data_IF_635449789865
#
_entry.id   IF_635449789865
#
_cell.length_a   1.000
_cell.length_b   1.000
_cell.length_c   1.000
_cell.angle_alpha   90.00
_cell.angle_beta   90.00
_cell.angle_gamma   90.00
#
_symmetry.space_group_name_H-M   'P 1'
#
loop_
_entity.id
_entity.type
_entity.pdbx_description
1 polymer ?
#
# COMPACT_ATOMS: atom_id res chain seq x y z
N UNK A 1 24.20 -4.08 -5.77
CA UNK A 1 22.88 -3.24 -5.47
C UNK A 1 21.92 -4.67 -5.39
N UNK A 2 20.93 -3.76 -4.31
CA UNK A 2 19.68 -4.96 -4.52
C UNK A 2 19.14 -4.91 -5.22
N UNK A 3 18.53 -6.15 -6.11
CA UNK A 3 17.97 -6.38 -7.18
C UNK A 3 16.49 -6.62 -7.14
N UNK A 4 16.35 -7.27 -5.90
CA UNK A 4 14.58 -7.31 -5.64
C UNK A 4 13.79 -7.40 -4.27
N UNK A 5 12.99 -7.14 -4.38
CA UNK A 5 12.18 -6.66 -2.73
C UNK A 5 12.78 -7.40 -1.86
N UNK A 6 13.06 -9.46 -2.06
CA UNK A 6 13.02 -9.92 -0.89
C UNK A 6 14.70 -9.48 -0.29
N UNK A 7 15.60 -9.10 -1.49
CA UNK A 7 17.06 -8.79 -1.49
C UNK A 7 17.21 -7.25 -0.68
N UNK A 8 16.52 -6.83 -0.78
CA UNK A 8 16.14 -5.24 0.15
C UNK A 8 15.41 -5.48 1.65
N UNK A 9 14.93 -6.29 1.53
CA UNK A 9 13.99 -6.64 3.71
C UNK A 9 15.52 -7.14 3.69
N UNK A 10 15.81 -8.35 3.37
CA UNK A 10 17.21 -8.92 4.29
C UNK A 10 18.55 -7.99 4.27
N UNK A 11 18.50 -7.10 3.61
CA UNK A 11 19.35 -5.18 3.71
C UNK A 11 18.98 -4.75 4.98
N UNK A 12 17.45 -4.33 4.78
CA UNK A 12 17.12 -3.75 6.12
C UNK A 12 17.42 -4.57 7.41
N UNK A 13 17.03 -5.54 7.08
CA UNK A 13 17.08 -6.71 8.61
C UNK A 13 18.80 -7.08 8.92
N UNK A 14 19.64 -7.12 7.78
CA UNK A 14 21.28 -6.55 8.38
C UNK A 14 21.78 -5.78 8.68
N UNK A 15 21.34 -4.47 8.00
CA UNK A 15 21.86 -3.40 8.30
C UNK A 15 21.26 -2.41 9.35
N UNK A 16 19.65 -2.90 9.87
CA UNK A 16 19.15 -2.00 10.97
C UNK A 16 17.89 -2.79 12.04
N UNK A 17 18.46 -4.34 11.63
CA UNK A 17 17.58 -5.15 12.32
C UNK A 17 16.92 -5.00 13.44
N UNK A 18 17.31 -4.37 14.57
CA UNK A 18 16.75 -3.33 16.05
C UNK A 18 15.53 -2.43 15.80
N UNK A 19 15.76 -1.52 14.20
CA UNK A 19 15.02 -0.57 14.06
C UNK A 19 13.79 -1.13 13.97
N UNK A 20 12.35 -0.55 14.24
CA UNK A 20 11.19 -0.91 13.86
C UNK A 20 10.70 -0.66 12.23
N UNK A 21 10.42 -1.96 11.55
CA UNK A 21 10.15 -1.85 10.22
C UNK A 21 8.58 -1.40 9.98
N UNK A 22 8.07 -2.22 10.90
CA UNK A 22 6.39 -1.62 10.81
C UNK A 22 5.72 -1.91 12.23
N UNK A 23 4.67 -1.15 12.03
CA UNK A 23 3.65 -0.82 13.69
C UNK A 23 2.17 -1.77 12.77
N UNK A 24 1.75 -2.31 13.93
CA UNK A 24 0.03 -2.46 13.23
C UNK A 24 -0.68 -2.54 14.27
N UNK A 25 -2.16 -1.53 14.41
CA UNK A 25 -3.04 -2.03 15.22
C UNK A 25 -4.09 -2.66 15.39
N UNK A 26 -3.87 -3.53 16.72
CA UNK A 26 -5.20 -4.68 16.81
C UNK A 26 -5.42 -4.47 18.16
N UNK A 27 -6.99 -4.29 18.35
CA UNK A 27 -7.72 -4.44 19.68
C UNK A 27 -7.19 -2.71 19.92
N UNK A 28 -7.18 -1.88 19.05
CA UNK A 28 -6.93 -0.41 19.82
C UNK A 28 -5.42 0.26 20.20
N UNK A 29 -4.08 -1.10 20.22
CA UNK A 29 -3.14 -1.03 20.34
C UNK A 29 -2.03 -1.28 19.25
N UNK A 30 -1.09 -0.10 19.28
CA UNK A 30 -0.04 -0.70 18.30
C UNK A 30 0.96 -1.70 18.68
N UNK A 31 0.52 -2.76 17.72
CA UNK A 31 1.72 -3.41 17.64
C UNK A 31 3.25 -3.49 16.92
N UNK A 32 4.41 -3.57 17.50
CA UNK A 32 5.61 -3.32 17.08
C UNK A 32 5.93 -5.00 16.22
N UNK A 33 6.97 -4.16 15.08
CA UNK A 33 7.73 -5.27 14.50
C UNK A 33 9.35 -4.54 13.83
N UNK A 34 10.18 -5.18 14.51
CA UNK A 34 11.57 -5.23 13.70
C UNK A 34 12.09 -5.35 12.73
N UNK A 35 12.99 -4.85 12.15
CA UNK A 35 13.06 -5.49 10.31
C UNK A 35 13.91 -6.73 10.67
N UNK A 36 14.32 -7.35 11.63
CA UNK A 36 14.98 -8.46 12.30
C UNK A 36 13.91 -9.64 12.00
N UNK A 37 12.80 -9.07 12.58
CA UNK A 37 11.65 -10.33 12.70
C UNK A 37 10.57 -9.78 11.66
N UNK A 38 10.51 -8.93 10.76
CA UNK A 38 10.14 -9.24 9.76
C UNK A 38 10.64 -10.16 8.67
N UNK A 39 11.73 -10.17 8.45
CA UNK A 39 12.93 -10.81 7.76
C UNK A 39 12.67 -12.22 8.01
N UNK A 40 12.60 -12.97 9.20
CA UNK A 40 12.28 -13.97 10.10
C UNK A 40 10.79 -14.57 9.88
N UNK A 41 9.68 -13.84 9.91
CA UNK A 41 8.39 -13.95 9.37
C UNK A 41 8.05 -13.97 8.08
N UNK A 42 8.44 -13.02 7.06
CA UNK A 42 8.25 -13.76 5.28
C UNK A 42 9.38 -14.82 5.29
N UNK A 43 10.32 -15.30 5.93
CA UNK A 43 10.96 -16.50 5.46
C UNK A 43 10.55 -17.81 6.02
N UNK A 44 9.80 -17.41 7.39
CA UNK A 44 8.40 -18.34 7.70
C UNK A 44 7.59 -18.78 6.83
N UNK A 45 6.63 -17.50 6.44
CA UNK A 45 5.74 -17.41 5.44
C UNK A 45 6.25 -18.21 4.14
N UNK A 46 7.41 -17.69 3.51
CA UNK A 46 8.02 -18.55 2.56
C UNK A 46 8.19 -20.18 2.81
N UNK A 47 8.59 -20.80 3.59
CA UNK A 47 8.84 -21.91 3.71
C UNK A 47 7.27 -22.50 3.90
N UNK A 48 6.38 -21.70 4.58
CA UNK A 48 4.76 -22.72 4.76
C UNK A 48 3.87 -22.43 3.28
N UNK A 49 4.07 -21.19 2.32
CA UNK A 49 3.85 -21.48 1.18
C UNK A 49 4.49 -22.58 0.11
N UNK A 50 5.90 -22.48 0.70
CA UNK A 50 6.72 -23.76 -0.66
C UNK A 50 6.17 -25.18 0.00
N UNK A 51 5.84 -25.39 1.06
CA UNK A 51 4.77 -26.74 1.94
C UNK A 51 3.76 -27.06 1.10
N UNK A 52 2.91 -25.78 1.07
CA UNK A 52 1.91 -26.11 -0.17
C UNK A 52 1.67 -26.03 -1.12
N UNK A 53 2.76 -26.36 -2.14
CA UNK A 53 3.48 -25.95 -3.28
C UNK A 53 3.23 -24.85 -4.17
N UNK A 54 3.72 -23.85 -3.38
CA UNK A 54 3.99 -23.00 -4.05
C UNK A 54 5.04 -22.61 -4.56
N UNK A 55 5.44 -22.41 -5.31
CA UNK A 55 6.98 -21.81 -6.24
C UNK A 55 7.10 -20.54 -7.43
N UNK A 56 8.35 -20.87 -8.13
CA UNK A 56 8.52 -19.29 -9.08
C UNK A 56 7.64 -19.75 -10.06
N UNK A 57 7.62 -18.45 -10.46
CA UNK A 57 6.27 -18.67 -11.65
C UNK A 57 4.72 -18.66 -10.88
N UNK A 58 3.97 -19.39 -9.90
CA UNK A 58 2.93 -19.46 -9.36
C UNK A 58 2.37 -17.44 -8.92
N UNK A 59 1.00 -17.42 -9.04
CA UNK A 59 0.78 -15.67 -8.72
C UNK A 59 -0.27 -16.18 -7.06
N UNK A 60 0.22 -15.25 -6.46
CA UNK A 60 -0.47 -14.94 -5.25
C UNK A 60 -1.54 -14.00 -5.21
N UNK A 61 -3.21 -14.83 -5.33
CA UNK A 61 -3.85 -13.85 -5.27
C UNK A 61 -4.53 -13.38 -3.84
N UNK A 62 -4.47 -11.62 -3.37
CA UNK A 62 -4.83 -11.33 -2.25
C UNK A 62 -6.32 -10.51 -2.07
N UNK A 63 -7.55 -10.62 -1.25
CA UNK A 63 -8.02 -9.73 -1.39
C UNK A 63 -8.54 -9.14 0.18
N UNK A 64 -8.08 -8.39 0.18
CA UNK A 64 -7.53 -7.75 2.10
C UNK A 64 -7.16 -6.03 2.34
N UNK A 65 -7.68 -5.47 2.88
CA UNK A 65 -7.26 -4.43 3.33
C UNK A 65 -5.91 -3.95 3.29
N UNK A 66 -5.22 -2.76 3.63
CA UNK A 66 -3.70 -3.19 4.24
C UNK A 66 -3.66 -3.46 5.14
N UNK A 67 -3.28 -4.86 4.91
CA UNK A 67 -2.47 -5.44 6.54
C UNK A 67 -1.60 -6.02 6.56
N UNK A 68 -0.72 -6.02 7.40
CA UNK A 68 0.68 -6.40 8.17
C UNK A 68 0.56 -8.01 7.57
N UNK A 69 -0.03 -8.65 7.66
CA UNK A 69 -0.21 -9.91 7.39
C UNK A 69 0.04 -10.27 5.75
N UNK A 70 -1.14 -9.64 5.13
CA UNK A 70 -1.03 -9.46 3.83
C UNK A 70 0.01 -9.04 3.16
N UNK A 71 0.73 -7.72 3.43
CA UNK A 71 2.11 -7.41 2.90
C UNK A 71 3.17 -8.89 3.46
N UNK A 72 3.32 -9.52 4.58
CA UNK A 72 4.07 -10.43 4.79
C UNK A 72 4.10 -11.40 4.22
N UNK A 73 3.10 -11.63 3.90
CA UNK A 73 2.64 -12.93 2.67
C UNK A 73 2.66 -12.63 0.97
N UNK A 74 2.72 -11.92 0.62
CA UNK A 74 3.17 -10.82 -0.36
C UNK A 74 4.70 -10.85 -1.16
N UNK A 75 5.20 -10.73 0.36
CA UNK A 75 6.67 -10.68 0.36
C UNK A 75 7.27 -11.95 0.40
N UNK A 76 6.47 -13.03 0.72
CA UNK A 76 6.89 -14.26 0.98
C UNK A 76 6.58 -15.35 -0.39
N UNK A 77 5.24 -14.86 -0.80
CA UNK A 77 5.10 -15.25 -2.52
C UNK A 77 6.61 -14.79 -3.38
N UNK A 78 6.97 -13.43 -2.96
CA UNK A 78 8.26 -12.80 -3.80
C UNK A 78 8.59 -13.76 -3.36
N UNK A 79 9.24 -14.04 -2.36
CA UNK A 79 10.61 -14.62 -1.57
C UNK A 79 11.13 -15.92 -2.69
N UNK A 80 9.92 -16.66 -2.87
CA UNK A 80 9.32 -18.25 -3.85
C UNK A 80 9.89 -17.93 -4.85
N UNK A 81 9.92 -16.39 -5.92
CA UNK A 81 9.68 -16.29 -6.85
C UNK A 81 8.79 -16.52 -7.95
N UNK A 82 7.35 -16.05 -7.05
CA UNK A 82 6.25 -16.10 -7.56
C UNK A 82 5.44 -14.38 -7.64
N UNK A 83 4.64 -13.86 -8.40
CA UNK A 83 3.65 -13.25 -8.33
C UNK A 83 3.05 -12.77 -7.31
N UNK A 84 2.38 -11.32 -7.16
CA UNK A 84 1.08 -11.31 -6.39
C UNK A 84 0.11 -10.44 -7.26
N UNK A 85 -1.30 -10.77 -6.96
CA UNK A 85 -2.48 -10.12 -7.49
C UNK A 85 -2.86 -9.58 -6.85
N UNK A 86 -2.69 -8.20 -6.25
CA UNK A 86 -3.73 -7.27 -5.49
C UNK A 86 -5.44 -7.02 -5.35
N UNK A 87 -6.28 -7.29 -5.13
CA UNK A 87 -7.54 -6.83 -5.58
C UNK A 87 -8.52 -6.47 -4.26
N UNK A 88 -8.88 -5.06 -4.72
CA UNK A 88 -9.63 -4.28 -3.07
C UNK A 88 -11.00 -4.86 -2.90
N UNK A 89 -10.98 -5.48 -0.95
CA UNK A 89 -12.18 -6.04 -0.95
C UNK A 89 -13.57 -5.23 -0.98
N UNK A 90 -13.35 -4.18 -1.16
CA UNK A 90 -14.61 -3.52 -1.29
C UNK A 90 -15.42 -3.76 -3.06
N UNK A 91 -14.90 -4.20 -3.37
CA UNK A 91 -15.35 -4.21 -4.97
C UNK A 91 -15.35 -6.26 -5.07
N UNK A 92 -16.58 -6.17 -6.05
CA UNK A 92 -17.00 -7.58 -6.22
C UNK A 92 -16.08 -8.40 -7.49
N UNK A 93 -15.10 -9.06 -7.30
CA UNK A 93 -14.30 -9.98 -8.22
C UNK A 93 -14.82 -10.97 -8.69
N UNK A 94 -16.00 -11.54 -8.76
CA UNK A 94 -16.56 -12.87 -9.09
C UNK A 94 -16.19 -13.03 -11.02
N UNK A 95 -16.39 -12.22 -11.34
CA UNK A 95 -16.51 -12.47 -12.99
C UNK A 95 -14.52 -12.30 -12.81
N UNK A 96 -13.96 -11.59 -12.45
CA UNK A 96 -12.43 -11.71 -12.62
C UNK A 96 -11.91 -12.98 -12.13
N UNK A 97 -12.35 -13.42 -10.80
CA UNK A 97 -11.94 -14.57 -10.56
C UNK A 97 -12.25 -15.94 -11.46
N UNK A 98 -13.28 -16.07 -12.14
CA UNK A 98 -14.16 -16.95 -12.95
C UNK A 98 -12.86 -16.81 -14.48
N UNK A 99 -12.25 -15.77 -14.77
CA UNK A 99 -11.20 -15.58 -15.32
C UNK A 99 -9.90 -16.13 -15.08
N UNK A 100 -9.28 -15.49 -13.83
CA UNK A 100 -8.53 -15.58 -12.90
C UNK A 100 -7.80 -17.51 -12.65
N UNK A 101 -8.90 -18.01 -12.40
CA UNK A 101 -8.98 -19.36 -11.72
C UNK A 101 -7.36 -19.35 -10.96
N UNK A 102 -7.52 -18.13 -9.60
CA UNK A 102 -6.12 -18.66 -8.93
C UNK A 102 -6.02 -19.92 -8.27
N UNK A 103 -4.51 -20.14 -8.26
CA UNK A 103 -4.69 -21.30 -7.19
C UNK A 103 -4.44 -21.14 -5.91
N UNK A 104 -3.80 -20.22 -5.66
CA UNK A 104 -3.13 -19.68 -4.34
C UNK A 104 -4.37 -18.28 -3.93
N UNK A 105 -5.06 -18.24 -3.09
CA UNK A 105 -5.56 -17.14 -2.50
C UNK A 105 -5.53 -17.02 -1.03
N UNK A 106 -5.21 -15.95 -0.53
CA UNK A 106 -5.78 -15.20 0.75
C UNK A 106 -6.85 -14.47 0.45
N UNK A 107 -7.43 -14.52 1.05
CA UNK A 107 -9.01 -13.81 1.25
C UNK A 107 -9.15 -13.15 2.87
N UNK A 108 -9.49 -12.07 3.15
CA UNK A 108 -9.44 -10.99 4.61
C UNK A 108 -10.91 -11.69 5.69
N UNK A 109 -11.91 -11.06 4.63
CA UNK A 109 -13.24 -11.81 4.57
C UNK A 109 -13.95 -12.84 5.24
N UNK A 110 -14.99 -12.69 5.29
CA UNK A 110 -16.09 -14.40 4.83
C UNK A 110 -16.62 -13.84 3.36
N UNK A 111 -16.94 -12.39 2.94
CA UNK A 111 -17.08 -12.01 1.82
C UNK A 111 -16.64 -12.58 0.82
N UNK A 112 -15.35 -12.25 0.68
CA UNK A 112 -14.17 -12.49 -0.14
C UNK A 112 -14.15 -13.78 -0.06
N UNK A 113 -14.19 -14.42 0.65
CA UNK A 113 -13.66 -16.32 0.33
C UNK A 113 -15.38 -16.64 0.05
N UNK A 114 -16.35 -16.16 0.53
CA UNK A 114 -17.48 -16.52 -0.49
C UNK A 114 -17.74 -16.10 -2.04
N UNK A 115 -17.03 -14.79 -2.06
CA UNK A 115 -16.55 -14.36 -3.46
C UNK A 115 -15.53 -15.85 -4.79
N UNK A 116 -14.65 -15.87 -4.03
CA UNK A 116 -13.58 -16.51 -4.35
C UNK A 116 -14.51 -18.31 -4.96
N UNK A 117 -14.90 -19.22 -3.23
CA UNK A 117 -15.94 -20.05 -3.42
C UNK A 117 -16.71 -20.26 -4.66
N UNK A 118 -17.61 -18.43 -5.32
CA UNK A 118 -18.41 -18.92 -5.99
C UNK A 118 -17.95 -19.28 -7.25
N UNK A 119 -16.65 -19.05 -7.89
CA UNK A 119 -16.18 -18.65 -8.89
C UNK A 119 -16.26 -20.63 -9.04
N UNK A 120 -16.35 -20.73 -10.71
CA UNK A 120 -16.32 -22.43 -10.89
C UNK A 120 -14.91 -23.09 -10.56
N UNK A 121 -13.98 -22.56 -10.05
CA UNK A 121 -13.01 -23.21 -9.70
C UNK A 121 -12.16 -23.28 -8.80
N UNK A 122 -12.15 -24.25 -7.81
CA UNK A 122 -11.57 -24.44 -6.69
C UNK A 122 -10.06 -24.20 -6.59
N UNK A 123 -9.62 -22.54 -5.73
CA UNK A 123 -8.10 -22.77 -5.58
C UNK A 123 -7.57 -23.78 -4.42
N UNK A 124 -6.65 -24.47 -5.08
CA UNK A 124 -5.23 -25.68 -4.49
C UNK A 124 -5.21 -24.71 -2.80
N UNK A 125 -5.23 -23.94 -2.74
CA UNK A 125 -4.60 -23.37 -1.56
C UNK A 125 -5.75 -22.43 -1.16
N UNK A 126 -6.86 -21.77 -0.19
CA UNK A 126 -7.87 -20.48 0.21
C UNK A 126 -7.20 -19.97 1.51
N UNK A 127 -6.62 -18.83 1.84
CA UNK A 127 -6.25 -18.85 3.32
C UNK A 127 -7.19 -17.62 3.24
N UNK A 128 -7.55 -17.39 5.04
CA UNK A 128 -8.34 -16.42 5.76
C UNK A 128 -7.62 -15.59 6.61
N UNK A 129 -7.88 -14.65 6.64
CA UNK A 129 -7.16 -13.64 7.85
C UNK A 129 -8.63 -13.48 8.76
N UNK A 130 -9.71 -13.38 8.57
CA UNK A 130 -10.33 -13.07 9.88
C UNK A 130 -11.77 -14.33 10.04
N UNK A 131 -11.28 -15.15 10.72
CA UNK A 131 -12.22 -16.20 10.84
C UNK A 131 -13.98 -16.09 11.49
N UNK A 132 -14.33 -14.41 11.54
CA UNK A 132 -15.48 -14.04 11.97
C UNK A 132 -16.95 -14.83 11.06
N UNK A 133 -17.39 -15.51 11.30
CA UNK A 133 -18.31 -16.07 10.63
C UNK A 133 -17.74 -17.42 9.82
N UNK A 134 -16.93 -18.03 9.56
CA UNK A 134 -16.57 -19.11 9.00
C UNK A 134 -16.66 -20.28 9.98
N UNK A 135 -16.83 -21.80 9.62
CA UNK A 135 -17.39 -22.09 10.83
C UNK A 135 -15.85 -23.51 10.54
N UNK A 136 -15.23 -23.76 11.13
CA UNK A 136 -14.01 -24.87 10.85
C UNK A 136 -14.52 -26.44 10.69
N UNK A 137 -15.86 -26.96 11.33
CA UNK A 137 -16.43 -28.29 10.72
C UNK A 137 -16.65 -28.36 9.66
N UNK A 138 -17.30 -26.73 8.94
CA UNK A 138 -18.07 -27.56 7.23
C UNK A 138 -17.12 -26.50 6.62
N UNK A 139 -15.80 -26.02 6.64
CA UNK A 139 -14.46 -25.69 5.79
C UNK A 139 -13.51 -25.89 5.75
N UNK A 140 -12.87 -27.70 5.38
CA UNK A 140 -12.22 -28.53 5.78
C UNK A 140 -11.08 -28.09 4.69
N UNK A 141 -11.32 -27.03 3.26
CA UNK A 141 -10.65 -26.75 2.32
C UNK A 141 -10.24 -25.11 2.42
N UNK A 142 -10.37 -24.73 3.49
CA UNK A 142 -9.76 -23.55 4.75
C UNK A 142 -8.90 -23.71 4.95
N UNK A 143 -7.79 -22.30 5.39
CA UNK A 143 -6.78 -22.98 6.34
C UNK A 143 -6.34 -20.95 6.56
N UNK A 144 -6.87 -21.39 8.06
CA UNK A 144 -6.32 -20.22 8.67
C UNK A 144 -4.50 -19.54 8.20
N UNK A 145 -4.52 -18.22 8.09
CA UNK A 145 -3.64 -17.58 7.76
C UNK A 145 -2.20 -17.89 8.94
N UNK A 146 -2.36 -18.11 9.99
CA UNK A 146 -1.43 -18.42 11.49
C UNK A 146 -1.19 -20.08 11.15
N UNK A 147 -2.22 -20.45 11.11
CA UNK A 147 -1.61 -22.63 10.80
C UNK A 147 -0.66 -22.22 9.85
N UNK A 148 -0.58 -21.31 8.34
CA UNK A 148 0.70 -21.49 7.46
C UNK A 148 2.06 -21.72 7.86
N UNK A 149 2.65 -21.11 9.27
CA UNK A 149 3.79 -21.36 9.81
C UNK A 149 3.59 -22.16 11.13
N UNK A 150 2.43 -23.03 11.17
CA UNK A 150 2.42 -23.80 12.26
C UNK A 150 3.07 -25.21 11.72
N UNK A 151 3.93 -25.41 12.82
CA UNK A 151 4.97 -26.49 12.99
C UNK A 151 5.93 -26.54 11.94
N UNK A 152 6.22 -25.46 10.85
CA UNK A 152 7.31 -25.26 10.37
C UNK A 152 8.85 -25.56 11.25
N UNK A 153 9.78 -26.62 10.82
CA UNK A 153 11.18 -26.65 11.18
C UNK A 153 11.99 -26.40 10.80
N UNK A 154 11.56 -26.34 9.24
CA UNK A 154 12.75 -26.68 8.27
C UNK A 154 13.38 -25.31 7.87
N UNK A 155 14.38 -25.15 7.54
CA UNK A 155 15.23 -24.11 7.30
C UNK A 155 14.53 -23.27 6.35
N UNK A 156 14.20 -21.92 6.10
CA UNK A 156 13.41 -21.49 5.12
C UNK A 156 14.37 -21.37 3.98
N UNK A 157 13.73 -21.38 2.69
CA UNK A 157 14.70 -21.29 1.10
C UNK A 157 15.60 -19.90 1.12
N UNK A 158 16.60 -19.87 0.67
CA UNK A 158 16.98 -19.07 0.09
C UNK A 158 16.08 -18.10 -1.24
N UNK A 159 15.90 -16.42 -1.38
CA UNK A 159 15.14 -16.07 -1.73
C UNK A 159 15.55 -16.25 -3.39
N UNK A 160 14.91 -16.72 -4.43
CA UNK A 160 15.32 -17.11 -5.43
C UNK A 160 14.44 -16.39 -7.00
N UNK A 161 14.57 -15.19 -6.80
CA UNK A 161 14.11 -13.92 -7.11
C UNK A 161 15.15 -13.48 -8.38
N UNK A 162 14.49 -12.96 -9.55
CA UNK A 162 15.55 -11.81 -10.60
C UNK A 162 14.99 -10.75 -10.52
N UNK A 163 15.84 -9.65 -10.57
CA UNK A 163 15.23 -8.38 -10.95
C UNK A 163 14.13 -7.73 -12.19
N UNK A 164 14.61 -8.92 -13.04
CA UNK A 164 12.87 -8.87 -14.40
C UNK A 164 11.89 -9.39 -14.36
N UNK A 165 11.99 -10.41 -12.80
CA UNK A 165 10.53 -11.15 -12.71
C UNK A 165 9.54 -9.92 -11.94
N UNK A 166 8.59 -10.26 -12.35
CA UNK A 166 6.99 -9.98 -12.06
C UNK A 166 6.99 -10.08 -10.70
N UNK A 167 7.16 -8.89 -9.90
CA UNK A 167 6.62 -8.83 -8.54
C UNK A 167 5.17 -8.32 -8.31
N UNK A 168 4.36 -7.56 -8.78
CA UNK A 168 3.02 -7.53 -8.62
C UNK A 168 2.52 -6.78 -9.95
N UNK A 169 1.00 -7.96 -9.82
CA UNK A 169 -0.05 -7.48 -11.23
C UNK A 169 -1.06 -6.64 -10.91
N UNK A 170 -1.61 -5.97 -11.29
CA UNK A 170 -2.61 -4.92 -10.75
C UNK A 170 -3.67 -4.89 -11.89
N UNK A 171 -5.05 -5.16 -12.02
CA UNK A 171 -5.85 -5.58 -12.58
C UNK A 171 -6.68 -3.73 -12.27
N UNK A 172 -7.16 -3.75 -13.80
CA UNK A 172 -8.22 -2.23 -13.60
C UNK A 172 -9.49 -2.83 -13.49
N UNK A 173 -10.43 -1.73 -13.71
CA UNK A 173 -11.78 -1.99 -13.76
C UNK A 173 -11.86 -2.22 -15.20
N UNK A 174 -11.58 -1.32 -16.01
CA UNK A 174 -11.52 -1.65 -17.80
C UNK A 174 -10.63 -2.44 -17.76
N UNK A 175 -11.14 -3.19 -19.35
CA UNK A 175 -10.99 -4.24 -19.97
C UNK A 175 -9.35 -4.23 -20.47
N UNK A 176 -9.25 -3.61 -19.75
CA UNK A 176 -7.63 -3.20 -19.95
C UNK A 176 -6.43 -4.51 -19.97
N UNK A 177 -5.03 -4.67 -20.51
CA UNK A 177 -4.18 -5.17 -19.97
C UNK A 177 -4.09 -4.79 -18.21
N UNK A 178 -3.59 -5.98 -17.74
CA UNK A 178 -3.00 -6.08 -16.56
C UNK A 178 -1.86 -5.38 -16.27
N UNK A 179 -1.60 -4.29 -15.62
CA UNK A 179 -0.40 -4.02 -15.22
C UNK A 179 0.93 -4.80 -14.38
N UNK A 180 2.03 -5.28 -15.15
CA UNK A 180 2.13 -5.75 -14.32
C UNK A 180 3.87 -5.22 -13.96
N UNK A 181 4.18 -5.38 -12.89
CA UNK A 181 5.30 -4.31 -11.96
C UNK A 181 6.52 -5.38 -12.04
N UNK A 182 7.89 -5.19 -12.50
CA UNK A 182 8.86 -5.96 -12.03
C UNK A 182 9.67 -5.48 -10.46
N UNK A 183 10.48 -6.65 -9.77
CA UNK A 183 11.18 -5.89 -8.94
C UNK A 183 11.78 -4.85 -8.75
N UNK A 184 12.77 -5.14 -10.28
CA UNK A 184 13.75 -3.86 -10.92
C UNK A 184 13.06 -2.59 -10.95
N UNK A 185 12.12 -2.54 -11.50
CA UNK A 185 11.27 -1.36 -11.74
C UNK A 185 10.51 -0.45 -10.46
N UNK A 186 10.23 -1.37 -9.43
CA UNK A 186 10.15 -0.70 -8.60
C UNK A 186 10.80 -0.52 -7.50
N UNK A 187 12.16 -0.94 -7.44
CA UNK A 187 12.92 -0.38 -7.10
C UNK A 187 14.19 0.71 -7.47
N UNK A 188 13.83 0.62 -8.73
CA UNK A 188 14.28 1.71 -9.26
C UNK A 188 13.86 2.92 -9.18
N UNK A 189 12.21 2.71 -9.53
CA UNK A 189 11.29 3.74 -8.69
C UNK A 189 11.32 4.66 -7.52
N UNK A 190 11.77 3.31 -6.18
CA UNK A 190 12.10 3.93 -4.94
C UNK A 190 13.41 4.73 -5.06
N UNK A 191 13.71 4.17 -5.67
CA UNK A 191 15.78 5.06 -5.36
C UNK A 191 15.46 6.32 -6.20
N UNK A 192 14.93 6.89 -7.31
CA UNK A 192 14.29 8.15 -7.72
C UNK A 192 13.38 9.02 -6.22
N UNK A 193 12.66 8.10 -5.99
CA UNK A 193 11.63 8.69 -4.79
C UNK A 193 12.59 9.68 -3.67
N UNK A 194 13.08 8.39 -3.41
CA UNK A 194 14.00 8.45 -2.16
C UNK A 194 15.14 9.90 -2.44
N UNK A 195 15.27 10.01 -3.63
CA UNK A 195 16.50 10.96 -4.24
C UNK A 195 15.96 12.02 -4.18
N UNK A 196 14.74 12.14 -4.95
CA UNK A 196 13.93 13.42 -4.77
C UNK A 196 13.41 13.75 -3.66
N UNK A 197 12.93 13.59 -2.60
CA UNK A 197 12.42 14.16 -1.75
C UNK A 197 13.00 13.85 -0.64
N UNK A 198 14.24 13.43 -0.62
CA UNK A 198 15.45 12.89 0.54
C UNK A 198 14.87 12.09 1.71
N UNK A 199 14.17 10.88 1.37
CA UNK A 199 13.67 9.89 2.26
C UNK A 199 14.80 9.72 3.19
N UNK A 200 15.01 8.78 4.29
CA UNK A 200 15.23 8.65 4.92
C UNK A 200 15.00 7.31 6.25
N UNK A 201 15.50 6.53 6.79
CA UNK A 201 14.63 5.64 7.81
C UNK A 201 13.83 6.45 9.10
N UNK A 202 13.93 8.20 8.99
CA UNK A 202 13.21 8.65 10.07
C UNK A 202 12.17 8.83 9.52
N UNK A 203 11.36 8.28 8.55
CA UNK A 203 10.19 8.63 8.55
C UNK A 203 9.28 7.48 8.95
N UNK A 204 7.99 8.22 8.74
CA UNK A 204 7.08 7.67 9.55
C UNK A 204 5.86 7.47 8.17
N UNK A 205 5.03 6.47 7.52
CA UNK A 205 4.11 6.34 6.55
C UNK A 205 2.99 5.59 7.27
N UNK A 206 1.97 6.12 6.66
CA UNK A 206 0.78 5.12 7.00
C UNK A 206 0.23 4.15 5.48
N UNK A 207 0.29 2.96 6.01
CA UNK A 207 -0.23 2.13 4.68
C UNK A 207 -2.02 1.85 5.12
N UNK A 208 -2.78 2.60 4.82
CA UNK A 208 -3.78 2.57 5.13
C UNK A 208 -5.56 2.81 3.60
N UNK A 209 -4.54 2.11 3.07
CA UNK A 209 -5.28 1.97 1.81
C UNK A 209 -4.88 0.55 0.84
N UNK A 210 -5.79 -0.72 0.24
CA UNK A 210 -5.14 -1.94 -0.19
C UNK A 210 -4.33 -1.71 -0.81
N UNK A 211 -3.35 -2.58 -0.94
CA UNK A 211 -2.20 -2.42 -1.94
C UNK A 211 -2.88 -2.50 -3.69
N UNK A 212 -3.80 -2.75 -3.96
CA UNK A 212 -4.44 -2.97 -5.34
C UNK A 212 -4.27 -1.90 -6.28
N UNK A 213 -4.19 -0.56 -5.89
CA UNK A 213 -3.43 0.05 -6.82
C UNK A 213 -1.85 0.20 -6.38
N UNK A 214 -1.28 0.31 -7.75
CA UNK A 214 0.10 0.26 -7.79
C UNK A 214 1.37 1.18 -7.63
N UNK A 215 0.70 2.18 -6.99
CA UNK A 215 0.98 3.94 -6.58
C UNK A 215 1.39 3.44 -5.34
N UNK A 216 0.38 1.90 -4.19
CA UNK A 216 0.67 1.90 -3.39
C UNK A 216 1.99 0.62 -3.24
N UNK A 217 2.35 0.50 -4.07
CA UNK A 217 3.97 -0.69 -4.54
C UNK A 217 4.59 0.06 -4.44
N UNK A 218 4.49 1.19 -5.36
CA UNK A 218 5.78 2.06 -6.08
C UNK A 218 6.39 3.26 -5.10
N UNK A 219 5.36 3.47 -4.48
CA UNK A 219 5.87 4.77 -3.98
C UNK A 219 5.13 4.82 -1.97
N UNK A 220 5.28 3.20 -1.50
CA UNK A 220 5.27 3.29 -0.47
C UNK A 220 6.32 1.83 0.11
N UNK A 221 5.77 0.92 -0.57
CA UNK A 221 6.25 -0.27 -0.31
C UNK A 221 8.09 -0.38 -0.89
N UNK A 222 7.84 -0.33 -2.04
CA UNK A 222 8.93 -0.21 -2.74
C UNK A 222 10.29 0.57 -1.97
N UNK A 223 9.95 2.11 -1.77
CA UNK A 223 10.41 3.37 -0.76
C UNK A 223 10.97 3.10 0.79
N UNK A 224 10.12 1.91 1.36
CA UNK A 224 9.82 1.36 2.65
C UNK A 224 11.12 0.51 2.68
N UNK A 225 11.22 -0.72 1.84
CA UNK A 225 12.15 -2.05 1.94
C UNK A 225 13.45 -0.86 1.52
N UNK A 226 13.58 0.10 0.38
CA UNK A 226 14.67 0.89 -0.14
C UNK A 226 15.52 1.78 1.13
N UNK A 227 14.70 2.65 1.85
CA UNK A 227 15.00 3.62 2.81
C UNK A 227 15.00 3.16 4.06
N UNK A 228 14.40 2.07 4.60
CA UNK A 228 14.18 1.06 5.61
C UNK A 228 13.51 2.05 6.73
N UNK A 229 12.72 3.30 6.02
CA UNK A 229 11.97 3.70 6.69
C UNK A 229 10.67 2.84 7.98
N UNK A 230 9.86 3.41 8.79
CA UNK A 230 8.74 2.71 9.85
C UNK A 230 6.97 2.90 8.56
N UNK A 231 6.50 1.58 8.56
CA UNK A 231 5.72 1.29 7.35
C UNK A 231 3.88 1.37 8.28
N UNK A 232 3.22 1.84 8.59
CA UNK A 232 2.22 1.67 10.07
C UNK A 232 0.80 1.16 9.36
N UNK A 233 0.07 0.45 10.21
CA UNK A 233 -0.97 -0.31 9.49
C UNK A 233 -2.06 0.03 10.20
N UNK A 234 -3.21 1.14 9.73
CA UNK A 234 -4.32 0.71 11.30
C UNK A 234 -5.69 -0.64 11.01
N UNK A 235 -6.16 -0.52 12.17
CA UNK A 235 -6.73 -1.22 12.78
C UNK A 235 -8.11 -1.99 11.45
N UNK A 236 -8.59 -0.74 10.76
CA UNK A 236 -9.42 -0.42 10.13
C UNK A 236 -9.28 0.64 8.80
N UNK A 237 -10.01 0.37 7.52
CA UNK A 237 -9.86 1.51 6.78
C UNK A 237 -10.84 3.07 7.37
N UNK A 238 -11.83 2.69 8.43
CA UNK A 238 -12.85 3.19 9.15
C UNK A 238 -12.18 3.89 10.37
N UNK A 239 -11.12 4.05 11.30
CA UNK A 239 -10.34 4.52 11.99
C UNK A 239 -9.28 5.03 11.61
N UNK A 240 -8.86 5.08 10.50
CA UNK A 240 -7.28 5.39 9.49
C UNK A 240 -7.19 6.91 9.57
N UNK A 241 -8.15 7.93 9.90
CA UNK A 241 -7.82 9.02 10.00
C UNK A 241 -7.68 9.57 11.47
N UNK A 242 -8.70 8.95 12.72
CA UNK A 242 -8.17 9.05 13.95
C UNK A 242 -6.30 8.24 14.00
N UNK A 243 -6.09 7.22 13.19
CA UNK A 243 -4.86 6.43 13.90
C UNK A 243 -3.87 7.51 13.31
N UNK A 244 -4.10 8.25 12.06
CA UNK A 244 -2.90 8.79 11.37
C UNK A 244 -3.09 10.58 12.29
N UNK A 245 -3.88 10.64 13.29
CA UNK A 245 -3.67 11.93 13.65
C UNK A 245 -2.85 11.37 15.40
N UNK A 246 -3.24 9.89 15.70
CA UNK A 246 -2.43 9.36 16.97
C UNK A 246 -1.13 9.07 16.33
N UNK A 247 -0.44 8.53 14.80
CA UNK A 247 0.58 8.79 14.56
C UNK A 247 1.53 9.36 14.47
N UNK A 248 0.58 10.63 13.51
CA UNK A 248 1.40 12.04 13.33
C UNK A 248 2.37 11.69 12.03
N UNK A 249 1.99 10.72 10.49
CA UNK A 249 2.92 10.69 10.21
C UNK A 249 3.98 11.67 9.43
N UNK A 250 5.10 11.13 8.91
CA UNK A 250 5.83 11.98 8.44
C UNK A 250 5.61 12.58 6.75
N UNK A 251 5.66 11.32 6.35
CA UNK A 251 5.18 10.69 4.87
C UNK A 251 3.29 10.88 4.83
N UNK A 252 2.86 11.00 3.95
CA UNK A 252 1.19 10.39 3.80
C UNK A 252 1.32 10.82 2.22
N UNK A 253 1.17 9.42 1.70
CA UNK A 253 1.10 8.93 0.29
C UNK A 253 -0.93 9.14 0.09
N UNK A 254 -1.44 10.52 -0.84
CA UNK A 254 -2.97 10.46 -1.13
C UNK A 254 -3.37 10.81 -2.20
N UNK A 255 -4.51 10.00 -2.89
CA UNK A 255 -4.93 10.72 -3.90
C UNK A 255 -5.38 12.08 -4.41
N UNK A 256 -6.25 13.24 -4.89
CA UNK A 256 -6.83 13.66 -5.29
C UNK A 256 -8.20 13.98 -4.06
N UNK A 257 -8.66 12.51 -4.28
CA UNK A 257 -9.68 12.51 -3.46
C UNK A 257 -9.53 12.52 -2.02
N UNK A 258 -8.40 11.47 -1.63
CA UNK A 258 -8.12 11.19 -0.06
C UNK A 258 -7.82 12.78 0.48
N UNK A 259 -7.22 13.60 -0.51
CA UNK A 259 -6.76 15.29 0.27
C UNK A 259 -8.27 15.61 0.35
N UNK A 260 -9.35 15.99 -1.07
CA UNK A 260 -10.42 16.24 -0.83
C UNK A 260 -11.17 15.86 0.37
N UNK A 261 -11.60 14.87 1.39
CA UNK A 261 -12.25 14.19 2.41
C UNK A 261 -11.76 14.64 3.15
N UNK A 262 -10.19 14.90 3.65
CA UNK A 262 -9.79 15.49 4.45
C UNK A 262 -10.01 16.90 4.68
N UNK A 263 -9.76 17.83 3.71
CA UNK A 263 -10.43 18.88 3.70
C UNK A 263 -11.77 19.28 4.04
N UNK A 264 -12.81 18.53 3.73
CA UNK A 264 -14.32 18.19 3.68
C UNK A 264 -14.58 18.27 4.99
N UNK A 265 -13.24 17.19 5.75
CA UNK A 265 -13.67 16.77 6.97
C UNK A 265 -13.08 17.67 8.15
N UNK A 266 -12.01 18.58 7.79
CA UNK A 266 -11.77 19.87 8.29
C UNK A 266 -12.81 20.52 8.62
N UNK A 267 -13.43 20.91 7.48
CA UNK A 267 -14.53 21.98 6.83
C UNK A 267 -15.92 21.85 7.85
N UNK A 268 -16.56 20.63 8.14
CA UNK A 268 -17.73 19.99 8.71
C UNK A 268 -17.33 20.17 10.24
N UNK A 269 -16.06 20.37 10.33
CA UNK A 269 -15.72 20.93 11.91
C UNK A 269 -15.37 22.15 12.12
N UNK A 270 -15.55 23.49 11.25
CA UNK A 270 -15.02 24.65 11.14
C UNK A 270 -16.42 25.47 12.61
N UNK A 271 -15.97 26.45 13.11
CA UNK A 271 -16.88 27.22 13.73
C UNK A 271 -17.79 27.96 12.44
N UNK A 272 -18.90 28.20 13.00
CA UNK A 272 -20.25 28.60 12.35
C UNK A 272 -19.75 30.14 11.92
N UNK A 273 -20.40 30.42 10.46
CA UNK A 273 -20.07 32.07 10.08
C UNK A 273 -20.54 32.93 11.24
N UNK A 274 -20.20 33.88 11.01
CA UNK A 274 -20.48 35.25 12.19
C UNK A 274 -20.08 34.93 13.58
N UNK A 275 -19.16 33.75 13.74
CA UNK A 275 -18.38 33.53 15.04
C UNK A 275 -17.41 34.29 15.28
N UNK A 276 -16.57 34.77 16.54
CA UNK A 276 -15.29 35.24 15.96
C UNK A 276 -14.79 34.35 16.06
N UNK A 277 -14.61 33.42 16.00
CA UNK A 277 -13.69 32.26 15.71
C UNK A 277 -13.48 32.11 14.34
N UNK A 278 -14.72 32.07 13.85
CA UNK A 278 -15.01 31.62 12.30
C UNK A 278 -13.80 33.08 11.19
N UNK A 279 -13.98 34.11 12.02
CA UNK A 279 -13.47 35.01 11.18
C UNK A 279 -11.98 34.98 11.79
N UNK A 280 -11.61 34.41 12.74
CA UNK A 280 -10.00 34.35 13.22
C UNK A 280 -9.41 32.71 12.07
N UNK A 281 -10.30 31.78 12.23
CA UNK A 281 -10.09 30.75 11.28
C UNK A 281 -9.49 31.50 9.87
N UNK A 282 -10.59 32.30 9.65
CA UNK A 282 -10.38 33.20 7.68
C UNK A 282 -9.80 33.69 7.71
N UNK A 283 -9.33 34.82 9.13
CA UNK A 283 -7.79 35.72 9.14
C UNK A 283 -6.58 34.87 9.34
N UNK A 284 -6.59 33.48 9.67
CA UNK A 284 -5.49 32.80 9.74
C UNK A 284 -4.97 31.99 8.78
N UNK A 285 -6.21 31.58 7.50
CA UNK A 285 -6.34 30.97 6.56
C UNK A 285 -5.13 31.39 5.55
N UNK A 286 -5.98 32.80 5.13
CA UNK A 286 -5.56 33.49 4.43
C UNK A 286 -3.68 33.58 4.34
N UNK A 287 -2.75 32.96 2.65
CA UNK A 287 -1.49 33.43 2.57
C UNK A 287 -0.93 34.84 2.89
N UNK A 288 0.08 34.72 4.22
CA UNK A 288 0.62 35.95 4.50
C UNK A 288 1.83 35.17 4.56
N UNK A 289 3.04 35.88 3.66
CA UNK A 289 5.04 35.20 3.30
C UNK A 289 5.36 36.06 5.05
N UNK A 290 4.89 37.40 5.67
CA UNK A 290 5.87 37.54 6.99
C UNK A 290 5.60 38.46 7.83
N UNK A 291 4.37 38.26 8.01
CA UNK A 291 3.49 38.75 9.00
C UNK A 291 3.28 38.32 10.42
N UNK A 292 2.96 39.21 11.14
CA UNK A 292 2.13 38.71 12.71
C UNK A 292 1.65 37.74 12.57
N UNK A 293 0.65 37.37 11.42
CA UNK A 293 -0.22 36.76 11.09
C UNK A 293 0.21 35.48 10.77
N UNK A 294 0.85 35.44 9.82
CA UNK A 294 1.97 33.81 10.20
C UNK A 294 1.82 33.33 11.31
N UNK A 295 2.64 33.93 12.14
CA UNK A 295 3.22 33.33 13.73
C UNK A 295 2.03 32.84 14.41
N UNK A 296 0.97 33.72 14.50
CA UNK A 296 -0.26 33.92 15.02
C UNK A 296 -0.96 32.60 14.93
N UNK A 297 -1.57 33.04 13.45
CA UNK A 297 -2.20 32.65 12.60
C UNK A 297 -1.74 30.59 12.54
N UNK A 298 -0.37 30.31 12.85
CA UNK A 298 0.19 29.12 12.86
C UNK A 298 0.04 28.56 14.20
N UNK A 299 0.28 29.40 15.53
CA UNK A 299 0.00 29.09 16.60
C UNK A 299 -1.78 28.31 17.17
N UNK A 300 -2.14 29.53 16.51
CA UNK A 300 -3.95 29.90 16.95
C UNK A 300 -4.67 28.54 16.14
N UNK A 301 -4.28 28.55 15.00
CA UNK A 301 -5.33 27.87 14.21
C UNK A 301 -4.68 26.72 13.38
N UNK A 302 -3.07 27.56 12.73
CA UNK A 302 -2.95 25.83 11.27
C UNK A 302 -2.16 24.80 12.11
N UNK A 303 -1.44 25.30 13.59
CA UNK A 303 -0.80 24.16 13.92
C UNK A 303 -2.12 23.07 14.42
N UNK A 304 -3.02 23.64 15.41
CA UNK A 304 -4.18 22.66 15.83
C UNK A 304 -5.36 21.83 14.89
N UNK A 305 -4.68 22.58 13.50
CA UNK A 305 -5.63 22.09 11.93
C UNK A 305 -5.08 21.27 11.81
N UNK A 306 -3.44 21.18 11.59
CA UNK A 306 -2.96 20.18 11.02
C UNK A 306 -2.39 19.06 12.14
N UNK A 307 -2.32 19.49 13.35
CA UNK A 307 -2.87 18.12 14.53
C UNK A 307 -3.76 17.68 14.51
N UNK A 308 -4.99 18.11 13.80
CA UNK A 308 -6.02 17.26 13.76
C UNK A 308 -6.03 16.45 12.96
N UNK A 309 -5.74 16.96 11.59
CA UNK A 309 -5.20 16.34 10.35
C UNK A 309 -3.98 14.99 10.72
N UNK A 310 -4.07 15.35 11.71
CA UNK A 310 -2.39 13.90 11.80
C UNK A 310 -1.28 14.46 10.90
N UNK A 311 -1.45 16.00 10.50
CA UNK A 311 -0.36 15.93 9.50
C UNK A 311 0.60 17.13 10.45
N UNK A 312 0.41 17.45 11.55
CA UNK A 312 1.61 18.07 11.97
C UNK A 312 3.08 17.91 12.30
N UNK A 313 3.43 16.91 11.89
CA UNK A 313 4.92 16.19 11.38
C UNK A 313 5.01 16.00 10.18
N UNK A 314 4.23 16.66 9.26
CA UNK A 314 4.20 16.08 7.79
C UNK A 314 5.70 16.98 7.51
N UNK A 315 5.91 15.86 6.62
CA UNK A 315 7.44 16.39 5.90
C UNK A 315 7.29 16.09 4.31
N UNK A 316 6.84 14.74 3.94
CA UNK A 316 6.90 14.34 2.68
C UNK A 316 5.02 13.98 1.78
N UNK A 317 4.26 15.17 2.03
CA UNK A 317 3.06 14.94 1.16
C UNK A 317 2.95 14.50 -0.16
N UNK A 318 2.88 13.30 -0.38
CA UNK A 318 2.89 12.84 -1.90
C UNK A 318 1.30 12.82 -2.11
N UNK A 319 1.42 13.19 -3.92
CA UNK A 319 0.07 13.08 -4.54
C UNK A 319 0.42 12.10 -5.67
N UNK A 320 -0.61 11.20 -5.65
CA UNK A 320 -0.73 10.23 -6.84
C UNK A 320 -2.02 10.53 -7.78
N UNK A 321 -1.23 10.14 -8.90
CA UNK A 321 -2.98 10.66 -10.25
C UNK A 321 -3.12 11.84 -10.30
N UNK A 322 -4.67 12.53 -10.52
CA UNK A 322 -4.60 13.99 -11.17
C UNK A 322 -4.24 15.42 -9.96
N UNK A 323 -3.69 16.46 -10.51
CA UNK A 323 -3.50 17.18 -9.68
C UNK A 323 -4.79 17.91 -8.60
N UNK A 324 -4.63 18.36 -7.53
CA UNK A 324 -5.75 18.79 -6.08
C UNK A 324 -6.62 19.99 -7.22
N UNK A 325 -7.90 19.80 -6.57
CA UNK A 325 -8.21 21.19 -7.42
C UNK A 325 -8.06 22.65 -6.52
N UNK A 326 -8.65 23.55 -7.32
CA UNK A 326 -7.58 25.01 -7.09
C UNK A 326 -7.80 25.05 -5.47
N UNK A 327 -9.06 25.05 -5.02
CA UNK A 327 -9.55 25.13 -3.68
C UNK A 327 -9.00 24.17 -2.18
N UNK A 328 -9.13 23.07 -2.64
CA UNK A 328 -7.76 21.83 -1.37
C UNK A 328 -6.67 22.49 -1.60
N UNK A 329 -6.23 22.73 -3.34
CA UNK A 329 -4.73 23.38 -3.13
C UNK A 329 -4.34 24.41 -2.32
N UNK A 330 -5.42 25.53 -2.21
CA UNK A 330 -5.55 26.75 -2.00
C UNK A 330 -5.33 26.31 0.07
N UNK A 331 -6.24 25.60 0.19
CA UNK A 331 -6.44 25.06 2.09
C UNK A 331 -5.00 24.42 2.22
N UNK A 332 -4.95 23.47 1.48
CA UNK A 332 -3.10 23.11 2.09
C UNK A 332 -2.00 23.69 2.10
N UNK A 333 -2.09 24.85 0.92
CA UNK A 333 -1.23 25.64 1.02
C UNK A 333 -0.99 26.62 2.24
N UNK A 334 -2.31 26.74 2.52
CA UNK A 334 -2.51 27.67 3.43
C UNK A 334 -2.05 27.08 4.89
N UNK A 335 -2.19 26.00 5.00
CA UNK A 335 -1.37 25.35 6.21
C UNK A 335 -0.28 24.80 6.19
N UNK A 336 0.63 25.27 4.73
CA UNK A 336 1.70 24.89 4.70
C UNK A 336 2.33 23.81 4.25
N UNK A 337 1.45 22.97 3.38
CA UNK A 337 0.96 21.69 2.87
C UNK A 337 1.07 21.97 1.63
N UNK A 338 1.88 21.14 0.51
CA UNK A 338 1.83 21.80 -1.06
C UNK A 338 2.15 20.08 -1.46
N UNK A 339 1.74 19.21 -1.61
CA UNK A 339 1.67 17.94 -2.18
C UNK A 339 2.55 17.35 -3.69
N UNK A 340 3.15 17.05 -3.13
CA UNK A 340 4.01 16.73 -4.36
C UNK A 340 3.72 15.91 -5.72
N UNK A 341 3.50 16.37 -6.76
CA UNK A 341 2.61 15.35 -7.76
C UNK A 341 3.98 14.28 -8.58
N UNK A 342 3.33 12.87 -8.31
CA UNK A 342 4.02 11.88 -8.66
C UNK A 342 3.09 11.14 -9.65
N UNK A 343 2.99 11.46 -11.07
CA UNK A 343 2.49 10.72 -11.95
C UNK A 343 2.66 9.03 -12.37
N UNK A 344 2.13 8.24 -12.42
CA UNK A 344 2.49 7.10 -12.93
C UNK A 344 3.28 7.15 -14.15
N UNK A 345 4.27 6.27 -14.23
CA UNK A 345 5.25 6.25 -15.71
C UNK A 345 3.84 5.64 -16.87
N UNK A 346 3.38 6.50 -17.32
CA UNK A 346 2.70 5.99 -18.44
C UNK A 346 3.26 4.52 -19.15
N UNK A 347 2.44 3.50 -19.35
CA UNK A 347 3.05 1.86 -19.60
C UNK A 347 2.83 2.45 -20.90
N UNK A 348 4.60 2.17 -21.70
CA UNK A 348 4.76 2.24 -23.38
C UNK A 348 3.76 1.64 -23.91
N UNK A 349 2.76 2.13 -24.61
CA UNK A 349 1.96 1.04 -25.72
C UNK A 349 3.37 -0.02 -26.41
N UNK A 350 3.22 -1.36 -26.55
CA UNK A 350 4.06 -1.69 -27.54
C UNK A 350 3.59 -1.05 -28.92
N UNK A 351 5.13 -0.77 -29.92
CA UNK A 351 4.11 -0.14 -30.66
C UNK A 351 3.84 -0.94 -32.02
N UNK A 352 2.30 -0.93 -32.53
CA UNK A 352 1.49 -1.81 -33.16
C UNK A 352 2.13 -2.55 -33.72
N UNK A 353 1.78 -3.20 -34.39
CA UNK A 353 3.01 -4.35 -35.02
C UNK A 353 2.20 -3.80 -36.46
N UNK A 354 3.28 -2.90 -37.23
CA UNK A 354 3.54 -2.71 -38.37
C UNK A 354 2.50 -3.66 -39.43
N UNK A 355 1.62 -3.82 -40.03
CA UNK A 355 1.27 -4.71 -40.85
C UNK A 355 2.06 -5.13 -41.64
N UNK A 356 2.90 -6.55 -42.22
CA UNK A 356 3.27 -6.31 -43.02
C UNK A 356 2.98 -7.08 -44.95
N UNK A 357 3.25 -5.50 -45.10
CA UNK A 357 2.98 -5.12 -46.59
C UNK A 357 2.74 -6.56 -47.36
N UNK A 358 1.53 -6.74 -47.97
CA UNK A 358 1.35 -7.91 -48.93
C UNK A 358 2.42 -7.34 -49.94
N UNK A 359 2.59 -8.19 -50.37
CA UNK A 359 3.86 -8.30 -51.75
C UNK A 359 2.60 -8.35 -53.14
N UNK A 360 2.74 -7.63 -53.57
CA UNK A 360 1.94 -7.57 -54.83
C UNK A 360 2.32 -8.72 -56.10
N UNK A 361 1.47 -9.47 -56.41
CA UNK A 361 1.79 -10.75 -57.40
C UNK A 361 1.53 -10.13 -58.85
N UNK A 362 2.43 -9.89 -59.45
CA UNK A 362 2.19 -9.58 -61.03
C UNK A 362 2.95 -9.76 -61.88
N UNK A 363 2.98 -10.88 -62.23
CA UNK A 363 3.78 -11.63 -63.65
C UNK A 363 5.29 -10.94 -64.26
#
# INVERSE_FOLDING_TARGET
MTQTLPQALLLQAATRGSAIALRYKQLGIWQLRRWSEVAQDVSRLAAGLQQRGFGRGDDLLIISQARAEALLLALAAQWLGGSVTLLDPDLDHRQLLTVLKPAFVLAETLDAVQQVRSADHAPRVLLYLDGRGLNAATDTALSAYAELTAGIAAEPPAPVTESASTAFVFHRADDSQPQRLSHGQLLEGARKLIARENLSASEEALAARVFAASGQARYLLAPWLSAGFCLNFPEALATRDTDRRELGPTLVLGTRESYARLEQWARERLPLPGTLSHHLYRWAMVADPHGVRRWLGHWLIRRPLLDVLGMSRLRVPLLVGPALTEDSAAFFAALGIRPGHWQEPSTPREPAEVPAHLIPHSV
#
